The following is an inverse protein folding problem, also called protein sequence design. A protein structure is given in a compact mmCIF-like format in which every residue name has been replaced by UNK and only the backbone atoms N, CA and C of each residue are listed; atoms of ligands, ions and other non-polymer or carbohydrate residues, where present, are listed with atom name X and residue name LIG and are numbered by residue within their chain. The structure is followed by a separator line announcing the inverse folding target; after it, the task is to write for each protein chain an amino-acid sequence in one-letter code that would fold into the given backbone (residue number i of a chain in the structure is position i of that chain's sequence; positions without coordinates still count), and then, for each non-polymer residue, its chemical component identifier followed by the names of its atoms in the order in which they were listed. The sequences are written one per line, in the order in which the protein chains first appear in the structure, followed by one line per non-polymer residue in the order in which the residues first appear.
data_IF_458456454752
#
_entry.id   IF_458456454752
#
_cell.length_a   1.000
_cell.length_b   1.000
_cell.length_c   1.000
_cell.angle_alpha   90.00
_cell.angle_beta   90.00
_cell.angle_gamma   90.00
#
_symmetry.space_group_name_H-M   'P 1'
#
loop_
_entity.id
_entity.type
_entity.pdbx_description
1 polymer ?
#
# COMPACT_ATOMS: atom_id res chain seq x y z
N UNK A 1 -28.52 4.24 19.21
CA UNK A 1 -28.15 3.97 20.44
C UNK A 1 -26.89 3.78 21.00
N UNK A 2 -26.57 3.82 21.97
CA UNK A 2 -24.85 3.25 22.06
C UNK A 2 -24.05 2.21 21.42
N UNK A 3 -24.69 0.88 21.50
CA UNK A 3 -24.09 0.05 21.11
C UNK A 3 -23.69 0.08 19.21
N UNK A 4 -24.68 0.85 18.44
CA UNK A 4 -24.49 1.33 16.92
C UNK A 4 -23.41 1.90 16.75
N UNK A 5 -23.45 3.25 17.79
CA UNK A 5 -22.24 4.40 17.72
C UNK A 5 -21.02 3.68 18.28
N UNK A 6 -20.68 3.05 19.19
CA UNK A 6 -19.28 1.88 19.56
C UNK A 6 -18.99 1.15 18.71
N UNK A 7 -19.81 0.50 17.78
CA UNK A 7 -19.63 -0.47 16.45
C UNK A 7 -19.42 0.79 15.18
N UNK A 8 -20.21 1.67 14.75
CA UNK A 8 -19.17 1.85 13.62
C UNK A 8 -18.26 3.07 14.26
N UNK A 9 -17.78 3.39 15.08
CA UNK A 9 -17.01 4.04 15.37
C UNK A 9 -15.65 3.13 15.41
N UNK A 10 -15.65 1.77 15.80
CA UNK A 10 -14.71 0.96 15.89
C UNK A 10 -13.96 0.82 14.61
N UNK A 11 -15.53 0.50 13.46
CA UNK A 11 -15.18 -0.05 12.50
C UNK A 11 -14.38 0.89 11.95
N UNK A 12 -14.47 2.38 11.64
CA UNK A 12 -13.86 3.43 10.46
C UNK A 12 -12.80 3.45 11.27
N UNK A 13 -12.00 3.69 12.77
CA UNK A 13 -10.85 3.58 13.12
C UNK A 13 -9.96 2.47 12.77
N UNK A 14 -10.59 1.68 12.46
CA UNK A 14 -9.39 0.16 12.63
C UNK A 14 -9.56 -0.33 10.99
N UNK A 15 -10.75 0.83 10.17
CA UNK A 15 -10.64 0.38 8.98
C UNK A 15 -11.38 -1.03 8.57
N UNK A 16 -11.97 -1.54 9.51
CA UNK A 16 -12.27 -2.99 9.22
C UNK A 16 -13.76 -2.98 8.32
N UNK A 17 -12.93 -4.01 7.16
CA UNK A 17 -13.84 -4.55 5.94
C UNK A 17 -14.53 -5.79 6.86
N UNK A 18 -15.54 -6.16 6.54
CA UNK A 18 -16.43 -7.10 7.21
C UNK A 18 -17.05 -7.86 5.69
N UNK A 19 -17.27 -8.87 5.79
CA UNK A 19 -18.00 -9.82 4.39
C UNK A 19 -19.36 -10.57 5.10
N UNK A 20 -20.36 -10.41 4.71
CA UNK A 20 -21.64 -11.24 4.50
C UNK A 20 -21.65 -12.82 4.63
N UNK A 21 -21.77 -13.80 5.42
CA UNK A 21 -21.93 -14.81 4.89
C UNK A 21 -23.51 -15.72 4.42
N UNK A 22 -24.27 -14.79 3.73
CA UNK A 22 -25.48 -14.76 3.40
C UNK A 22 -25.78 -13.88 2.70
N UNK A 23 -27.22 -13.38 2.33
CA UNK A 23 -26.86 -12.85 1.14
C UNK A 23 -26.94 -11.18 1.14
N UNK A 24 -26.36 -10.29 2.11
CA UNK A 24 -26.13 -9.32 2.43
C UNK A 24 -27.91 -8.65 3.00
N UNK A 25 -28.71 -9.34 3.55
CA UNK A 25 -29.65 -8.80 3.81
C UNK A 25 -30.33 -9.74 5.30
N UNK A 26 -29.26 -9.69 6.44
CA UNK A 26 -29.78 -10.23 7.44
C UNK A 26 -30.48 -9.19 8.30
N UNK A 27 -31.02 -9.57 9.48
CA UNK A 27 -31.78 -8.66 10.06
C UNK A 27 -31.03 -8.37 11.33
N UNK A 28 -31.16 -6.95 11.48
CA UNK A 28 -30.85 -6.13 12.52
C UNK A 28 -31.41 -5.31 13.27
N UNK A 29 -31.90 -6.09 14.22
CA UNK A 29 -32.83 -6.04 15.65
C UNK A 29 -32.18 -5.78 16.79
N UNK A 30 -32.70 -5.57 18.02
CA UNK A 30 -32.15 -5.61 18.71
C UNK A 30 -31.35 -6.60 19.61
N UNK A 31 -31.71 -7.68 19.61
CA UNK A 31 -31.38 -8.87 19.55
C UNK A 31 -29.72 -10.01 18.88
N UNK A 32 -30.28 -9.59 17.63
CA UNK A 32 -29.21 -10.31 16.49
C UNK A 32 -28.59 -9.35 15.74
N UNK A 33 -28.37 -7.65 16.59
CA UNK A 33 -27.48 -6.56 15.84
C UNK A 33 -26.34 -7.60 15.90
N UNK A 34 -25.60 -8.21 16.60
CA UNK A 34 -24.04 -8.66 16.68
C UNK A 34 -23.98 -10.21 15.52
N UNK A 35 -25.45 -10.75 14.81
CA UNK A 35 -24.86 -12.17 14.09
C UNK A 35 -24.27 -11.42 12.56
N UNK A 36 -24.28 -10.50 12.44
CA UNK A 36 -23.95 -10.04 11.15
C UNK A 36 -23.12 -8.62 10.96
N UNK A 37 -21.86 -8.50 11.17
CA UNK A 37 -21.12 -7.39 10.98
C UNK A 37 -21.26 -5.74 9.88
N UNK A 38 -21.13 -7.16 8.80
CA UNK A 38 -21.50 -6.39 7.58
C UNK A 38 -23.13 -5.72 7.31
N UNK A 39 -23.91 -6.58 7.62
CA UNK A 39 -25.36 -6.08 7.27
C UNK A 39 -25.51 -5.26 8.66
N UNK A 40 -25.06 -5.11 9.77
CA UNK A 40 -24.84 -3.59 10.41
C UNK A 40 -24.22 -2.46 10.25
N UNK A 41 -23.30 -3.07 9.54
CA UNK A 41 -22.49 -1.80 9.19
C UNK A 41 -22.85 -0.91 7.72
N UNK A 42 -24.16 -1.69 7.00
CA UNK A 42 -24.56 -1.28 6.17
C UNK A 42 -25.32 -0.07 6.35
N UNK A 43 -26.33 -1.37 7.68
CA UNK A 43 -27.40 -0.38 8.20
C UNK A 43 -27.30 0.83 8.67
N UNK A 44 -25.71 1.04 9.47
CA UNK A 44 -25.46 2.26 9.95
C UNK A 44 -25.13 3.72 9.06
N UNK A 45 -24.56 2.85 7.84
CA UNK A 45 -24.31 3.65 6.33
C UNK A 45 -26.03 4.34 6.02
N UNK A 46 -26.75 3.19 5.78
CA UNK A 46 -27.99 3.77 5.22
C UNK A 46 -28.99 4.35 6.32
N UNK A 47 -29.18 4.55 7.44
CA UNK A 47 -29.67 5.06 8.45
C UNK A 47 -28.57 6.62 8.33
N UNK A 48 -27.70 6.98 7.90
CA UNK A 48 -26.98 8.37 7.94
C UNK A 48 -25.51 8.48 8.59
N UNK A 49 -25.59 7.13 9.17
CA UNK A 49 -23.76 7.52 9.91
C UNK A 49 -22.75 7.74 9.20
N UNK A 50 -21.75 8.93 9.23
CA UNK A 50 -20.90 9.24 8.07
C UNK A 50 -19.27 8.80 9.23
N UNK A 51 -18.61 8.66 7.92
CA UNK A 51 -17.30 7.82 8.35
C UNK A 51 -16.66 9.12 8.44
N UNK A 52 -16.70 10.37 8.33
CA UNK A 52 -15.95 11.42 8.22
C UNK A 52 -16.28 12.65 9.24
N UNK A 53 -17.28 11.89 10.25
CA UNK A 53 -17.93 12.53 11.27
C UNK A 53 -17.19 11.96 12.53
N UNK A 54 -16.32 10.75 12.14
CA UNK A 54 -15.26 9.94 13.20
C UNK A 54 -13.71 10.76 13.55
N UNK A 55 -14.08 11.31 14.27
CA UNK A 55 -12.59 11.58 14.84
C UNK A 55 -11.23 10.73 15.02
N UNK A 56 -10.32 10.70 14.58
CA UNK A 56 -9.45 10.24 15.26
C UNK A 56 -9.18 9.85 17.15
N UNK A 57 -8.58 8.76 17.24
CA UNK A 57 -8.18 8.86 18.16
C UNK A 57 -7.29 9.86 19.04
N UNK A 58 -7.85 10.19 20.34
CA UNK A 58 -6.87 11.24 20.74
C UNK A 58 -5.83 10.44 21.46
N UNK A 59 -4.82 10.97 21.30
CA UNK A 59 -3.16 10.39 21.79
C UNK A 59 -3.72 11.25 23.55
N UNK A 60 -3.30 9.93 24.45
CA UNK A 60 -3.13 10.00 25.66
C UNK A 60 -1.39 10.50 26.14
N UNK A 61 -1.03 12.03 25.93
CA UNK A 61 0.47 11.63 26.40
C UNK A 61 1.41 11.37 27.76
N UNK A 62 1.12 9.74 27.20
CA UNK A 62 1.61 8.94 28.23
C UNK A 62 2.95 8.81 27.99
N UNK A 63 3.66 9.18 26.93
CA UNK A 63 4.80 8.92 26.20
C UNK A 63 6.00 9.93 26.50
N UNK A 64 5.28 11.02 27.18
CA UNK A 64 5.64 12.41 27.22
C UNK A 64 6.63 12.41 28.46
N UNK A 65 7.57 11.72 29.01
CA UNK A 65 8.18 11.57 30.28
C UNK A 65 9.22 11.01 30.18
N UNK A 66 9.14 10.27 29.02
CA UNK A 66 11.00 9.07 28.66
C UNK A 66 11.71 9.68 27.31
N UNK A 67 11.15 11.13 26.40
CA UNK A 67 11.77 11.28 25.31
C UNK A 67 11.61 12.89 25.62
N UNK A 68 12.75 13.41 26.12
CA UNK A 68 12.79 15.01 25.52
C UNK A 68 12.18 15.36 24.38
N UNK A 69 11.11 16.28 23.43
CA UNK A 69 10.92 16.54 22.54
C UNK A 69 11.73 17.22 21.92
N UNK A 70 12.12 16.85 20.79
CA UNK A 70 12.03 17.27 20.45
C UNK A 70 11.09 17.16 18.38
N UNK A 71 10.46 17.83 18.39
CA UNK A 71 10.21 17.52 16.81
C UNK A 71 11.10 17.36 16.21
N UNK A 72 11.30 16.32 15.44
CA UNK A 72 12.42 15.95 14.63
C UNK A 72 11.88 16.44 13.11
N UNK A 73 12.17 17.60 12.71
CA UNK A 73 11.84 18.12 11.40
C UNK A 73 11.85 16.95 10.29
N UNK A 74 11.03 16.69 9.93
CA UNK A 74 10.72 15.82 8.37
C UNK A 74 11.75 16.39 7.42
N UNK A 75 12.45 17.10 7.96
CA UNK A 75 13.24 17.67 6.62
C UNK A 75 14.73 17.73 6.38
N UNK A 76 15.86 17.31 7.85
CA UNK A 76 17.19 16.72 8.16
C UNK A 76 17.35 15.22 8.30
N UNK A 77 16.55 14.28 8.60
CA UNK A 77 17.21 12.89 8.67
C UNK A 77 16.60 12.19 7.52
N UNK A 78 15.70 12.14 6.08
CA UNK A 78 15.68 11.95 5.38
C UNK A 78 16.27 12.07 3.98
N UNK A 79 17.03 13.29 3.89
CA UNK A 79 17.86 13.61 3.07
C UNK A 79 19.15 12.53 2.57
N UNK A 80 19.10 10.99 3.17
CA UNK A 80 20.16 10.00 2.60
C UNK A 80 19.63 8.78 2.66
N UNK A 81 18.05 8.88 2.68
CA UNK A 81 17.40 7.68 2.37
C UNK A 81 17.05 7.42 1.28
N UNK A 82 17.24 8.00 0.48
CA UNK A 82 17.00 7.91 -1.43
C UNK A 82 17.92 8.83 -2.10
N UNK A 83 19.74 8.24 -2.21
CA UNK A 83 20.64 8.98 -2.50
C UNK A 83 20.45 9.10 -3.82
N UNK A 84 19.87 10.41 -5.46
CA UNK A 84 20.01 10.67 -6.13
C UNK A 84 21.26 9.93 -7.38
N UNK A 85 22.38 9.89 -6.39
CA UNK A 85 23.47 9.44 -7.19
C UNK A 85 23.62 7.72 -7.24
N UNK A 86 22.77 7.03 -6.63
CA UNK A 86 22.60 5.66 -6.35
C UNK A 86 21.75 5.54 -7.52
N UNK A 87 20.58 6.32 -7.74
CA UNK A 87 19.52 6.25 -9.05
C UNK A 87 20.27 6.10 -10.28
N UNK A 88 20.94 7.41 -10.20
CA UNK A 88 21.64 7.68 -11.50
C UNK A 88 22.78 6.55 -11.95
N UNK A 89 23.35 5.87 -11.25
CA UNK A 89 24.36 4.83 -11.05
C UNK A 89 23.44 3.40 -11.86
N UNK A 90 22.05 3.10 -10.89
CA UNK A 90 21.63 2.20 -11.70
C UNK A 90 21.28 1.87 -12.92
N UNK A 91 20.61 3.58 -13.51
CA UNK A 91 20.56 3.84 -14.68
C UNK A 91 21.91 3.77 -15.58
N UNK A 92 22.57 3.90 -15.65
CA UNK A 92 24.32 3.93 -16.08
C UNK A 92 24.53 2.70 -16.54
N UNK A 93 24.10 1.61 -15.34
CA UNK A 93 24.78 0.12 -15.79
C UNK A 93 23.64 -0.56 -16.49
N UNK A 94 22.61 -0.14 -17.23
CA UNK A 94 21.63 -0.37 -18.13
C UNK A 94 21.85 -0.33 -19.61
N UNK A 95 22.22 1.11 -19.64
CA UNK A 95 22.01 2.26 -20.86
C UNK A 95 23.39 1.39 -21.90
N UNK A 96 24.30 0.88 -20.90
CA UNK A 96 25.66 0.26 -21.34
C UNK A 96 25.41 -1.47 -22.14
N UNK A 97 23.97 -2.05 -21.59
CA UNK A 97 23.75 -3.43 -21.76
C UNK A 97 22.75 -3.00 -23.01
N UNK A 98 22.89 -1.68 -23.86
CA UNK A 98 21.59 -2.01 -25.27
C UNK A 98 23.06 -1.94 -26.38
N UNK A 99 22.92 -3.12 -26.08
CA UNK A 99 23.75 -3.27 -27.73
C UNK A 99 22.39 -3.51 -28.81
N UNK A 100 22.26 -2.66 -29.80
CA UNK A 100 21.96 -3.02 -31.22
C UNK A 100 22.29 -4.25 -31.74
N UNK A 101 21.47 -5.27 -31.80
CA UNK A 101 21.86 -6.15 -32.76
C UNK A 101 21.03 -5.80 -34.30
N UNK A 102 22.20 -6.15 -35.18
CA UNK A 102 22.06 -6.03 -36.61
C UNK A 102 20.78 -6.92 -37.15
N UNK A 103 20.52 -6.49 -38.32
CA UNK A 103 19.13 -7.20 -38.51
C UNK A 103 19.56 -8.28 -38.89
N UNK A 104 18.19 -9.00 -39.28
CA UNK A 104 16.95 -9.97 -40.29
C UNK A 104 16.75 -10.69 -39.49
N UNK A 105 15.42 -10.93 -39.08
CA UNK A 105 14.01 -11.84 -39.03
C UNK A 105 13.05 -11.67 -38.14
N UNK A 106 12.24 -11.65 -38.83
CA UNK A 106 10.12 -11.55 -38.27
C UNK A 106 10.21 -10.48 -36.75
N UNK A 107 10.01 -9.30 -37.21
CA UNK A 107 9.49 -8.14 -36.44
C UNK A 107 8.83 -8.56 -34.72
N UNK A 108 7.96 -9.86 -34.89
CA UNK A 108 7.27 -9.91 -33.72
C UNK A 108 8.28 -10.81 -33.31
N UNK A 109 9.14 -11.56 -33.29
CA UNK A 109 9.86 -12.54 -32.92
C UNK A 109 11.37 -11.01 -32.12
N UNK A 110 11.44 -10.05 -33.05
CA UNK A 110 12.32 -9.36 -32.40
C UNK A 110 11.76 -8.60 -31.41
N UNK A 111 10.63 -7.96 -31.41
CA UNK A 111 10.41 -7.13 -30.57
C UNK A 111 10.15 -7.95 -29.49
N UNK A 112 9.57 -9.40 -29.05
CA UNK A 112 9.25 -10.52 -28.40
C UNK A 112 10.75 -10.55 -27.85
N UNK A 113 11.93 -10.76 -28.38
CA UNK A 113 13.25 -10.44 -27.50
C UNK A 113 13.84 -9.10 -26.97
N UNK A 114 13.30 -8.05 -28.02
CA UNK A 114 13.76 -7.00 -26.74
C UNK A 114 12.92 -7.14 -25.91
N UNK A 115 11.76 -6.98 -25.88
CA UNK A 115 10.89 -6.83 -24.52
C UNK A 115 11.91 -8.07 -23.64
N UNK A 116 11.85 -9.33 -23.52
CA UNK A 116 12.15 -10.06 -22.36
C UNK A 116 13.88 -9.62 -22.25
N UNK A 117 14.19 -9.35 -23.06
CA UNK A 117 15.81 -8.77 -22.57
C UNK A 117 15.40 -7.07 -22.10
N UNK A 118 14.39 -5.94 -22.17
CA UNK A 118 14.18 -5.42 -21.15
C UNK A 118 13.71 -5.78 -19.74
N UNK A 119 12.76 -6.99 -20.04
CA UNK A 119 12.24 -7.20 -18.45
C UNK A 119 13.56 -7.56 -17.69
N UNK A 120 14.26 -8.28 -18.06
CA UNK A 120 15.85 -8.69 -17.32
C UNK A 120 16.36 -7.54 -16.77
N UNK A 121 16.27 -6.33 -17.52
CA UNK A 121 16.81 -5.18 -17.26
C UNK A 121 16.51 -4.20 -16.49
N UNK A 122 15.14 -4.48 -16.07
CA UNK A 122 14.12 -3.71 -15.22
C UNK A 122 14.59 -4.45 -14.19
N UNK A 123 14.29 -5.86 -13.79
CA UNK A 123 14.80 -6.63 -12.95
C UNK A 123 16.45 -6.08 -11.97
N UNK A 124 17.05 -6.70 -13.21
CA UNK A 124 18.50 -5.72 -12.96
C UNK A 124 18.54 -4.23 -12.02
N UNK A 125 17.70 -3.21 -12.88
CA UNK A 125 17.49 -2.11 -12.08
C UNK A 125 17.31 -2.11 -10.93
N UNK A 126 15.93 -2.54 -10.61
CA UNK A 126 15.26 -2.39 -9.59
C UNK A 126 16.48 -3.09 -8.50
N UNK A 127 17.20 -4.30 -8.52
CA UNK A 127 18.12 -4.39 -7.23
C UNK A 127 19.27 -3.52 -7.14
N UNK A 128 19.67 -2.26 -7.60
CA UNK A 128 20.57 -1.74 -7.59
C UNK A 128 20.09 -0.06 -7.16
N UNK A 129 18.60 0.07 -6.93
CA UNK A 129 18.13 1.17 -6.41
C UNK A 129 17.91 0.84 -4.88
N UNK A 130 18.56 1.91 -4.17
CA UNK A 130 18.55 1.91 -2.70
C UNK A 130 16.94 1.43 -2.07
N UNK A 131 17.19 -0.08 -0.84
CA UNK A 131 16.14 -0.27 0.03
C UNK A 131 15.00 -1.05 -0.46
N UNK A 132 15.37 -1.04 -1.69
CA UNK A 132 14.53 -2.42 -2.72
C UNK A 132 14.71 -3.69 -2.40
N UNK A 133 15.59 -4.36 -2.54
CA UNK A 133 16.46 -5.51 -2.01
C UNK A 133 15.96 -5.91 -0.71
N UNK A 134 15.55 -4.71 0.35
CA UNK A 134 15.61 -4.62 1.83
C UNK A 134 13.89 -5.19 2.00
N UNK A 135 12.92 -4.81 0.39
CA UNK A 135 11.50 -5.00 1.08
C UNK A 135 11.35 -6.91 0.41
N UNK A 136 9.97 -6.80 1.37
CA UNK A 136 9.96 -8.34 1.48
C UNK A 136 9.72 -8.98 0.01
N UNK A 137 10.23 -10.31 -0.63
CA UNK A 137 10.17 -10.77 -1.71
C UNK A 137 8.70 -10.08 -2.59
N UNK A 138 7.74 -10.49 -1.65
CA UNK A 138 6.04 -10.83 -2.33
C UNK A 138 6.11 -9.63 -2.70
N UNK A 139 6.47 -8.39 -2.12
CA UNK A 139 6.50 -6.79 -2.20
C UNK A 139 7.29 -5.80 -3.56
N UNK A 140 8.79 -6.50 -3.52
CA UNK A 140 9.41 -6.75 -4.96
C UNK A 140 8.46 -7.07 -6.45
N UNK A 141 7.93 -8.26 -6.01
CA UNK A 141 7.25 -9.08 -6.63
C UNK A 141 6.19 -8.26 -7.88
N UNK A 142 5.10 -7.45 -6.78
CA UNK A 142 4.22 -6.84 -6.64
C UNK A 142 4.64 -5.06 -7.66
N UNK A 143 5.93 -4.49 -7.08
CA UNK A 143 6.33 -3.12 -7.45
C UNK A 143 6.49 -3.49 -9.45
N UNK A 144 7.32 -4.51 -9.33
CA UNK A 144 7.92 -5.13 -10.27
C UNK A 144 6.93 -5.68 -12.10
N UNK A 145 5.52 -6.35 -11.09
CA UNK A 145 4.68 -6.30 -12.01
C UNK A 145 3.50 -5.21 -12.34
N UNK A 146 3.70 -4.02 -11.58
CA UNK A 146 2.92 -3.30 -11.60
C UNK A 146 3.62 -1.77 -12.39
N UNK A 147 4.88 -1.74 -12.85
CA UNK A 147 5.49 -1.27 -14.02
C UNK A 147 5.47 -1.47 -15.42
#
# INVERSE_FOLDING_TARGET
CEGCKGFFKRTVRKDLTYACREEKSCLVDRRQRNRCQYCRYQKCLAMGMKREAVQEERQRNKDRENTSGEVESTSSYVFNDMPIERILEAERRIDCKIEFPVEFENSVSNFCQATNTQLFQIIDWAKHIPYFTSLPVADQVVLLKAS
#
